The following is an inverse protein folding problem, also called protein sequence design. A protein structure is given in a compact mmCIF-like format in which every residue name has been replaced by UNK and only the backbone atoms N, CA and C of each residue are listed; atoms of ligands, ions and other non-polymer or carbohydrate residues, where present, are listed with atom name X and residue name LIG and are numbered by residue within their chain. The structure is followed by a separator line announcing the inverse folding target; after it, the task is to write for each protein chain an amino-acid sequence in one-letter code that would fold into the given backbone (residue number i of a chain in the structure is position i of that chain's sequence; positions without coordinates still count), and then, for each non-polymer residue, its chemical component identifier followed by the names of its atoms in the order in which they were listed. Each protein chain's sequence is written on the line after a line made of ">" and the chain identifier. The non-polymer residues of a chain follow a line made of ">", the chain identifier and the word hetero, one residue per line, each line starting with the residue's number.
data_IF_584368603787
#
_entry.id   IF_584368603787
#
_cell.length_a   1.000
_cell.length_b   1.000
_cell.length_c   1.000
_cell.angle_alpha   90.00
_cell.angle_beta   90.00
_cell.angle_gamma   90.00
#
_symmetry.space_group_name_H-M   'P 1'
#
loop_
_entity.id
_entity.type
_entity.pdbx_description
1 polymer ?
#
# COMPACT_ATOMS: atom_id res chain seq x y z
N UNK A 1 4.76 0.48 23.29
CA UNK A 1 4.76 -0.67 22.17
C UNK A 1 6.60 -0.04 21.84
N UNK A 2 7.11 -1.45 21.88
CA UNK A 2 8.78 -1.28 21.46
C UNK A 2 9.17 -0.22 19.79
N UNK A 3 8.01 -1.14 19.10
CA UNK A 3 8.34 -1.23 17.91
C UNK A 3 8.23 0.73 17.41
N UNK A 4 7.16 1.24 18.02
CA UNK A 4 6.86 2.34 17.90
C UNK A 4 8.10 3.34 18.17
N UNK A 5 8.27 2.95 19.63
CA UNK A 5 9.52 3.37 20.32
C UNK A 5 10.78 3.30 19.51
N UNK A 6 10.92 2.24 19.01
CA UNK A 6 12.24 1.88 17.49
C UNK A 6 12.02 2.81 16.58
N UNK A 7 11.25 2.70 15.91
CA UNK A 7 10.60 4.03 14.94
C UNK A 7 10.89 5.28 15.24
N UNK A 8 10.35 5.76 16.33
CA UNK A 8 10.87 7.21 16.75
C UNK A 8 12.32 7.15 16.62
N UNK A 9 12.99 6.55 17.25
CA UNK A 9 14.63 6.50 17.78
C UNK A 9 15.23 6.53 16.17
N UNK A 10 14.64 6.08 15.16
CA UNK A 10 14.87 5.86 13.72
C UNK A 10 14.82 7.44 13.21
N UNK A 11 13.70 8.02 13.34
CA UNK A 11 13.60 9.14 13.08
C UNK A 11 14.23 10.04 13.48
N UNK A 12 14.68 10.20 14.68
CA UNK A 12 15.45 11.15 15.64
C UNK A 12 16.73 11.15 15.09
N UNK A 13 17.64 10.19 14.36
CA UNK A 13 19.02 9.87 13.53
C UNK A 13 19.00 10.62 12.04
N UNK A 14 17.78 11.29 11.81
CA UNK A 14 17.59 11.33 10.14
C UNK A 14 18.73 12.94 9.68
N UNK A 15 19.77 12.31 8.44
CA UNK A 15 20.22 13.68 8.24
C UNK A 15 19.22 14.59 7.41
N UNK A 16 18.23 14.64 7.30
CA UNK A 16 17.44 15.51 6.58
C UNK A 16 16.55 15.88 8.14
N UNK A 17 17.11 17.73 8.14
CA UNK A 17 16.51 18.00 9.79
C UNK A 17 14.99 18.79 9.62
N UNK A 18 14.76 19.31 8.84
CA UNK A 18 13.50 20.27 7.86
C UNK A 18 12.14 18.89 7.95
N UNK A 19 11.88 18.60 9.34
CA UNK A 19 10.58 17.93 9.12
C UNK A 19 9.48 17.60 10.78
N UNK A 20 8.80 17.96 10.50
CA UNK A 20 7.70 17.07 11.85
C UNK A 20 7.08 15.72 11.71
N UNK A 21 6.82 14.81 13.10
CA UNK A 21 6.27 13.91 13.20
C UNK A 21 5.03 13.98 13.34
N UNK A 22 3.88 13.42 13.00
CA UNK A 22 2.57 13.20 13.42
C UNK A 22 2.37 11.48 13.18
N UNK A 23 2.26 11.49 14.75
CA UNK A 23 1.56 10.00 15.21
C UNK A 23 0.24 10.24 15.37
N UNK A 24 0.00 9.08 14.44
CA UNK A 24 -1.74 8.96 14.71
C UNK A 24 -2.01 7.64 15.63
N UNK A 25 -2.61 7.42 16.63
CA UNK A 25 -2.83 6.77 17.70
C UNK A 25 -4.23 6.10 17.39
N UNK A 26 -4.40 5.23 16.48
CA UNK A 26 -5.09 4.21 16.40
C UNK A 26 -5.79 2.92 17.66
N UNK A 27 -5.10 2.82 18.71
CA UNK A 27 -5.66 2.07 19.75
C UNK A 27 -6.50 2.29 20.53
N UNK A 28 -7.54 3.38 20.05
CA UNK A 28 -8.28 3.70 20.94
C UNK A 28 -8.27 3.93 22.59
N UNK A 29 -7.14 3.27 22.90
CA UNK A 29 -6.11 3.39 24.36
C UNK A 29 -5.91 4.67 24.85
N UNK A 30 -5.63 5.71 23.82
CA UNK A 30 -4.80 7.07 23.97
C UNK A 30 -3.63 7.13 24.63
N UNK A 31 -2.49 5.64 24.07
CA UNK A 31 -1.54 4.95 24.64
C UNK A 31 -0.12 5.29 24.16
N UNK A 32 -0.40 6.75 23.00
CA UNK A 32 1.04 7.40 22.55
C UNK A 32 1.22 8.78 23.23
N UNK A 33 1.97 9.17 23.71
CA UNK A 33 2.46 10.11 24.15
C UNK A 33 3.97 10.98 23.34
N UNK A 34 3.59 12.16 23.43
CA UNK A 34 4.32 13.05 22.34
C UNK A 34 5.29 13.18 23.22
N UNK A 35 6.95 12.88 22.64
CA UNK A 35 8.04 12.96 23.46
C UNK A 35 9.08 13.97 23.43
N UNK A 36 9.00 14.43 22.40
CA UNK A 36 9.97 15.57 21.62
C UNK A 36 8.75 16.93 21.15
N UNK A 37 9.45 17.66 21.09
CA UNK A 37 8.27 19.18 20.26
C UNK A 37 8.36 18.97 18.93
N UNK A 38 9.37 17.97 18.36
CA UNK A 38 9.00 17.69 16.65
C UNK A 38 8.01 16.59 16.51
N UNK A 39 7.16 15.94 17.41
CA UNK A 39 6.44 14.99 17.78
C UNK A 39 5.02 15.59 18.12
N UNK A 40 4.14 15.65 17.10
CA UNK A 40 2.59 15.49 17.52
C UNK A 40 1.59 14.38 17.20
N UNK A 41 0.74 13.25 18.66
CA UNK A 41 -0.19 13.23 18.36
C UNK A 41 -1.66 13.37 18.51
N UNK A 42 -2.21 12.68 17.27
CA UNK A 42 -3.70 12.62 17.14
C UNK A 42 -4.18 11.30 17.35
N UNK A 43 -4.84 11.33 18.65
CA UNK A 43 -5.26 10.34 19.01
C UNK A 43 -6.62 9.82 18.79
N UNK A 44 -7.31 8.53 18.01
CA UNK A 44 -8.39 8.18 17.95
C UNK A 44 -8.57 7.60 19.07
N UNK A 45 -10.53 7.23 19.28
CA UNK A 45 -11.17 6.68 20.12
C UNK A 45 -11.41 5.24 19.97
N UNK A 46 -11.13 4.29 18.64
CA UNK A 46 -11.11 3.61 18.44
C UNK A 46 -10.27 3.26 16.89
N UNK A 47 -10.25 2.68 16.53
CA UNK A 47 -9.69 2.15 15.14
C UNK A 47 -10.12 2.62 13.66
N UNK A 48 -10.11 3.78 13.23
CA UNK A 48 -10.50 4.07 12.10
C UNK A 48 -9.99 3.99 10.60
N UNK A 49 -8.77 2.91 10.74
CA UNK A 49 -8.04 2.48 9.60
C UNK A 49 -7.26 3.00 9.45
N UNK A 50 -5.95 2.58 8.37
CA UNK A 50 -5.14 3.31 8.08
C UNK A 50 -5.16 4.36 6.83
N UNK A 51 -6.19 4.44 5.83
CA UNK A 51 -5.93 5.43 5.10
C UNK A 51 -6.91 6.77 5.60
N UNK A 52 -8.29 6.57 6.67
CA UNK A 52 -8.30 7.74 7.97
C UNK A 52 -7.33 8.08 8.36
N UNK A 53 -6.59 7.46 9.08
CA UNK A 53 -5.42 7.88 10.21
C UNK A 53 -4.68 8.69 9.23
N UNK A 54 -3.69 8.18 8.00
CA UNK A 54 -2.94 8.86 6.58
C UNK A 54 -4.02 10.41 6.58
N UNK A 55 -5.09 10.74 6.19
CA UNK A 55 -5.50 11.75 6.12
C UNK A 55 -6.10 12.46 7.68
N UNK A 56 -6.07 12.07 8.45
CA UNK A 56 -5.79 13.08 9.43
C UNK A 56 -3.93 13.71 9.39
N UNK A 57 -2.80 12.68 9.32
CA UNK A 57 -2.02 13.23 9.38
C UNK A 57 -1.66 14.71 8.38
N UNK A 58 -2.37 14.08 7.26
CA UNK A 58 -1.63 14.95 6.16
C UNK A 58 -2.35 16.15 6.41
N UNK A 59 -3.78 16.37 6.67
CA UNK A 59 -4.67 17.64 7.03
C UNK A 59 -3.85 18.40 8.28
N UNK A 60 -3.37 17.56 9.16
CA UNK A 60 -2.63 18.39 10.15
C UNK A 60 -1.40 19.01 9.77
N UNK A 61 -0.53 19.03 8.48
CA UNK A 61 0.38 19.39 8.17
C UNK A 61 0.50 20.18 6.94
N UNK A 62 0.84 21.25 6.82
CA UNK A 62 0.68 22.27 5.43
C UNK A 62 2.21 21.80 4.55
N UNK A 63 3.41 21.12 4.80
CA UNK A 63 4.51 20.42 4.19
C UNK A 63 4.19 19.99 2.83
N UNK A 64 4.99 20.46 2.15
CA UNK A 64 5.13 20.10 0.43
C UNK A 64 5.22 18.43 0.13
N UNK A 65 5.83 17.63 1.26
CA UNK A 65 5.92 16.54 0.83
C UNK A 65 5.03 15.85 2.33
N UNK A 66 4.95 14.42 2.13
CA UNK A 66 4.05 13.42 3.29
C UNK A 66 5.07 12.39 3.11
N UNK A 67 5.71 11.83 3.63
CA UNK A 67 6.49 10.66 4.17
C UNK A 67 5.37 9.91 5.15
N UNK A 68 5.01 8.80 4.86
CA UNK A 68 4.41 7.68 5.25
C UNK A 68 5.19 6.74 5.53
N UNK A 69 5.18 6.59 7.61
CA UNK A 69 6.08 5.41 7.99
C UNK A 69 5.13 3.96 8.76
N UNK A 70 5.14 3.24 8.55
CA UNK A 70 4.81 1.97 9.87
C UNK A 70 5.50 2.25 11.01
N UNK A 71 4.93 1.95 11.89
CA UNK A 71 5.09 2.08 13.65
C UNK A 71 6.24 1.37 13.56
N UNK A 72 5.95 0.08 12.60
CA UNK A 72 7.05 -1.01 12.90
C UNK A 72 7.72 -1.05 11.50
N UNK A 73 8.48 0.20 11.63
CA UNK A 73 9.63 -0.25 10.45
C UNK A 73 10.66 1.34 11.06
N UNK A 74 11.53 0.82 10.68
CA UNK A 74 13.06 1.64 10.88
C UNK A 74 13.66 2.03 9.48
N UNK A 75 13.78 3.51 9.53
CA UNK A 75 14.35 4.49 8.51
C UNK A 75 15.61 3.99 8.76
N UNK A 76 16.47 4.04 7.92
CA UNK A 76 17.81 4.38 7.74
C UNK A 76 18.43 6.00 7.69
N UNK A 77 19.27 6.25 8.71
CA UNK A 77 19.92 8.13 8.67
C UNK A 77 19.06 8.97 7.25
N UNK A 78 19.82 8.42 6.03
CA UNK A 78 19.83 9.28 5.39
C UNK A 78 18.03 8.97 3.86
N UNK A 79 17.13 8.41 4.81
CA UNK A 79 16.16 7.75 4.49
C UNK A 79 15.06 8.98 3.60
N UNK A 80 14.77 10.04 4.22
CA UNK A 80 13.97 10.92 4.14
C UNK A 80 15.59 12.20 3.20
N UNK A 81 16.35 12.31 3.52
CA UNK A 81 17.41 12.92 2.55
C UNK A 81 17.19 12.31 1.06
N UNK A 82 17.42 11.33 0.62
CA UNK A 82 17.25 10.47 -0.66
C UNK A 82 15.79 11.37 -0.61
N UNK A 83 14.96 10.64 -0.21
CA UNK A 83 13.50 10.83 -1.13
C UNK A 83 13.39 12.03 -1.52
N UNK A 84 13.75 13.62 -0.44
CA UNK A 84 13.74 14.73 -1.01
C UNK A 84 14.30 15.16 -2.00
N UNK A 85 15.64 14.70 -2.29
CA UNK A 85 16.57 14.53 -3.46
C UNK A 85 15.95 14.10 -4.13
N UNK A 86 15.42 13.53 -4.28
CA UNK A 86 14.57 12.47 -5.86
C UNK A 86 13.75 13.28 -5.68
N UNK A 87 12.27 13.81 -5.32
CA UNK A 87 11.36 14.46 -5.14
C UNK A 87 11.81 15.95 -6.00
N UNK A 88 12.80 16.57 -5.82
CA UNK A 88 12.98 17.86 -5.92
C UNK A 88 13.72 17.73 -7.49
N UNK A 89 14.64 16.43 -7.53
CA UNK A 89 14.96 16.02 -9.03
C UNK A 89 13.70 15.46 -10.32
N UNK A 90 12.77 15.13 -9.68
CA UNK A 90 11.76 14.51 -10.20
C UNK A 90 10.19 15.75 -9.99
N UNK A 91 10.06 16.80 -10.83
CA UNK A 91 8.70 17.57 -10.32
C UNK A 91 7.39 16.80 -11.24
N UNK A 92 7.79 15.84 -12.09
CA UNK A 92 6.35 15.25 -12.21
C UNK A 92 5.94 14.01 -12.04
N UNK A 93 6.88 13.28 -10.74
CA UNK A 93 6.89 12.21 -9.79
C UNK A 93 6.13 12.97 -9.06
N UNK A 94 5.09 12.47 -8.20
CA UNK A 94 4.15 12.65 -7.29
C UNK A 94 4.07 11.75 -5.90
N UNK A 95 4.76 10.61 -6.64
CA UNK A 95 5.37 9.41 -5.40
C UNK A 95 6.66 8.88 -5.49
N UNK A 96 7.01 8.20 -4.36
CA UNK A 96 8.10 7.74 -4.09
C UNK A 96 8.54 6.44 -3.50
N UNK A 97 8.95 5.49 -4.09
CA UNK A 97 8.24 4.10 -3.45
C UNK A 97 10.03 4.15 -2.49
N UNK A 98 10.10 3.64 -1.45
CA UNK A 98 11.53 2.81 -0.36
C UNK A 98 12.03 2.43 -0.88
N UNK A 99 12.94 1.54 -0.79
CA UNK A 99 13.68 0.18 -0.63
C UNK A 99 13.62 -0.02 0.75
N UNK A 100 11.81 -0.68 0.74
CA UNK A 100 11.30 -1.68 2.11
C UNK A 100 12.45 -2.76 2.06
N UNK A 101 12.93 -3.26 3.52
CA UNK A 101 13.71 -4.46 3.56
C UNK A 101 13.04 -5.28 4.78
N UNK A 102 12.87 -6.36 4.58
CA UNK A 102 12.72 -7.51 5.65
C UNK A 102 13.39 -7.71 7.01
N UNK A 103 13.14 -7.20 7.92
CA UNK A 103 13.90 -7.55 9.24
C UNK A 103 14.62 -8.80 9.44
N UNK A 104 15.64 -8.85 9.87
CA UNK A 104 16.41 -9.94 9.95
C UNK A 104 16.92 -11.21 8.71
N UNK A 105 16.17 -10.79 7.45
CA UNK A 105 16.87 -11.33 5.87
C UNK A 105 17.77 -10.24 5.27
N UNK A 106 17.41 -8.97 5.71
CA UNK A 106 17.50 -8.06 4.94
C UNK A 106 17.36 -8.38 3.00
N UNK A 107 16.36 -9.39 2.64
CA UNK A 107 15.81 -9.08 1.57
C UNK A 107 14.54 -7.83 1.14
N UNK A 108 14.01 -7.85 -0.35
CA UNK A 108 13.34 -6.58 0.19
C UNK A 108 11.99 -7.35 0.64
N UNK A 109 11.15 -6.18 1.06
CA UNK A 109 9.84 -6.44 1.68
C UNK A 109 8.91 -5.44 0.50
N UNK A 110 9.83 -4.77 -0.37
CA UNK A 110 8.93 -3.92 -1.49
C UNK A 110 9.98 -2.86 -1.99
N UNK A 111 10.12 -3.06 -3.35
CA UNK A 111 10.66 -1.85 -4.12
C UNK A 111 9.28 -1.15 -5.14
N UNK A 112 8.20 -0.86 -4.52
CA UNK A 112 7.33 -0.80 -5.24
C UNK A 112 6.03 -1.69 -5.33
N UNK A 113 5.22 -1.72 -5.84
CA UNK A 113 4.02 -2.60 -6.29
C UNK A 113 3.60 -2.61 -7.44
N UNK A 114 3.17 -3.92 -7.55
CA UNK A 114 2.76 -4.79 -8.73
C UNK A 114 1.12 -5.43 -9.25
N UNK A 115 0.21 -5.34 -9.41
CA UNK A 115 -1.02 -5.14 -9.86
C UNK A 115 -1.16 -6.58 -11.03
N UNK A 116 -2.20 -7.65 -10.62
CA UNK A 116 -2.56 -8.47 -11.16
C UNK A 116 -4.04 -8.24 -12.56
N UNK A 117 -4.08 -8.88 -13.44
CA UNK A 117 -5.47 -8.46 -14.19
C UNK A 117 -6.84 -8.34 -13.27
N UNK A 118 -6.83 -9.31 -12.04
CA UNK A 118 -7.88 -9.11 -11.42
C UNK A 118 -7.94 -7.94 -10.15
N UNK A 119 -7.34 -6.96 -10.30
CA UNK A 119 -7.04 -5.83 -9.69
C UNK A 119 -6.39 -6.48 -8.07
N UNK A 120 -5.95 -7.69 -8.21
CA UNK A 120 -5.05 -7.94 -6.64
C UNK A 120 -3.81 -7.23 -6.43
N UNK A 121 -2.70 -6.43 -6.03
CA UNK A 121 -1.93 -5.94 -5.99
C UNK A 121 -0.79 -6.80 -4.68
N UNK A 122 0.17 -6.87 -5.41
CA UNK A 122 1.81 -7.26 -4.35
C UNK A 122 2.79 -6.74 -4.41
N UNK A 123 3.77 -6.80 -3.18
CA UNK A 123 4.83 -5.83 -3.46
C UNK A 123 5.97 -6.76 -4.17
N UNK A 124 6.64 -5.42 -5.34
CA UNK A 124 7.53 -5.78 -6.01
C UNK A 124 8.75 -6.25 -5.58
N UNK A 125 9.45 -7.58 -5.70
CA UNK A 125 10.98 -7.96 -5.58
C UNK A 125 10.43 -8.40 -3.94
N UNK A 126 9.32 -8.67 -3.66
CA UNK A 126 9.40 -9.50 -2.54
C UNK A 126 10.11 -10.48 -2.06
N UNK A 127 11.02 -10.73 -1.23
CA UNK A 127 11.81 -11.94 -0.71
C UNK A 127 13.02 -11.94 -2.04
N UNK A 128 13.25 -10.96 -2.38
CA UNK A 128 14.54 -11.00 -3.74
C UNK A 128 15.31 -10.08 -3.00
N UNK A 129 16.83 -10.17 -3.35
CA UNK A 129 17.96 -9.40 -2.98
C UNK A 129 17.87 -7.69 -3.58
N UNK A 130 17.97 -6.80 -2.66
CA UNK A 130 18.07 -4.99 -2.76
C UNK A 130 18.93 -5.48 -4.25
N UNK A 131 20.10 -6.19 -4.69
CA UNK A 131 21.05 -5.44 -5.61
C UNK A 131 20.10 -5.93 -7.11
N UNK A 132 19.04 -6.99 -7.07
CA UNK A 132 18.41 -6.96 -8.62
C UNK A 132 17.44 -5.93 -8.64
N UNK A 133 17.46 -4.78 -7.78
CA UNK A 133 16.29 -3.52 -7.68
C UNK A 133 17.64 -2.30 -8.21
N UNK A 134 18.91 -2.08 -8.04
CA UNK A 134 19.59 -0.88 -7.67
C UNK A 134 19.45 0.02 -8.66
N UNK A 135 19.12 -0.49 -9.96
CA UNK A 135 19.56 0.30 -10.94
C UNK A 135 18.10 0.86 -11.35
N UNK A 136 17.11 0.57 -11.19
CA UNK A 136 15.77 0.64 -11.08
C UNK A 136 15.52 2.42 -10.21
N UNK A 137 14.08 2.74 -11.29
CA UNK A 137 14.11 4.14 -11.38
C UNK A 137 12.75 4.56 -11.17
N UNK A 138 11.78 3.81 -11.27
CA UNK A 138 10.58 3.81 -11.40
C UNK A 138 10.15 2.77 -10.79
N UNK A 139 8.30 2.64 -10.35
CA UNK A 139 7.76 2.08 -9.56
C UNK A 139 6.35 1.72 -10.01
N UNK A 140 5.09 1.17 -10.18
CA UNK A 140 3.82 1.87 -10.49
C UNK A 140 2.85 2.25 -9.39
N UNK A 141 3.79 2.23 -8.18
CA UNK A 141 3.73 3.26 -6.87
C UNK A 141 3.71 2.65 -5.79
N UNK A 142 4.46 3.50 -4.81
CA UNK A 142 4.65 3.00 -3.41
C UNK A 142 3.79 1.65 -2.59
N UNK A 143 4.38 0.99 -1.85
CA UNK A 143 3.85 0.53 -0.49
C UNK A 143 3.70 1.72 0.78
N UNK A 144 2.47 1.40 1.11
CA UNK A 144 1.95 2.39 2.46
C UNK A 144 2.94 2.05 3.34
N UNK A 145 3.75 0.75 3.35
CA UNK A 145 4.50 0.62 4.87
C UNK A 145 5.58 1.92 4.62
N UNK A 146 6.22 2.19 3.61
CA UNK A 146 7.18 3.55 3.54
C UNK A 146 7.43 4.44 1.89
N UNK A 147 6.81 5.62 1.83
CA UNK A 147 6.73 5.89 1.04
C UNK A 147 6.80 8.11 1.04
N UNK A 148 6.81 8.09 0.38
CA UNK A 148 6.82 9.84 -0.05
C UNK A 148 5.98 10.57 -0.73
N UNK A 149 5.18 10.98 -0.27
CA UNK A 149 4.04 11.86 -1.32
C UNK A 149 4.29 13.61 -1.36
N UNK A 150 4.09 13.85 -2.91
CA UNK A 150 4.27 15.41 -3.22
C UNK A 150 2.59 15.53 -2.57
N UNK A 151 2.58 16.83 -2.17
CA UNK A 151 1.11 17.63 -0.95
C UNK A 151 0.28 17.92 -2.20
N UNK A 152 1.04 18.58 -3.84
CA UNK A 152 0.30 18.85 -4.77
C UNK A 152 -0.50 17.63 -5.66
N UNK A 153 0.01 16.86 -5.67
CA UNK A 153 -0.22 15.60 -6.05
C UNK A 153 -1.92 15.08 -5.69
N UNK A 154 -1.36 14.67 -3.94
CA UNK A 154 -2.58 15.14 -3.26
C UNK A 154 -4.07 15.70 -3.00
N UNK A 155 -3.30 17.06 -3.36
CA UNK A 155 -4.54 17.83 -3.24
C UNK A 155 -4.99 17.37 -4.50
N UNK A 156 -4.56 17.60 -6.11
CA UNK A 156 -4.96 17.34 -7.13
C UNK A 156 -6.28 16.00 -7.39
N UNK A 157 -5.55 14.91 -6.45
CA UNK A 157 -6.08 13.91 -6.91
C UNK A 157 -7.09 13.14 -5.73
N UNK A 158 -6.76 14.04 -4.59
CA UNK A 158 -8.07 13.37 -3.25
C UNK A 158 -6.72 12.21 -2.48
N UNK A 159 -7.43 12.54 -1.36
CA UNK A 159 -6.24 11.82 -0.02
C UNK A 159 -6.58 10.33 -0.41
N UNK A 160 -6.37 9.76 0.92
CA UNK A 160 -6.85 7.76 0.60
C UNK A 160 -7.98 8.33 0.82
N UNK A 161 -8.93 6.62 0.07
CA UNK A 161 -10.29 6.59 0.36
C UNK A 161 -10.30 5.62 1.45
N UNK A 162 -10.93 6.51 2.81
CA UNK A 162 -11.08 5.78 3.68
C UNK A 162 -12.15 4.55 4.48
N UNK A 163 -12.65 4.48 2.86
CA UNK A 163 -13.78 3.01 2.84
C UNK A 163 -12.88 1.86 2.30
N UNK A 164 -11.72 2.13 2.17
CA UNK A 164 -10.62 0.58 2.47
C UNK A 164 -10.64 0.19 3.81
N UNK A 165 -10.46 1.24 4.93
CA UNK A 165 -10.00 0.54 6.11
C UNK A 165 -8.95 0.21 6.24
N UNK A 166 -8.35 -0.80 5.64
CA UNK A 166 -6.88 -1.40 6.04
C UNK A 166 -7.06 -2.29 4.43
N UNK A 167 -5.36 -1.90 3.86
CA UNK A 167 -4.90 -2.81 2.89
C UNK A 167 -5.69 -2.20 1.24
N UNK A 168 -4.92 -2.61 0.22
CA UNK A 168 -4.95 -1.63 -1.10
C UNK A 168 -5.56 -0.50 -0.87
N UNK A 169 -5.43 0.52 -0.19
CA UNK A 169 -5.77 2.04 -0.39
C UNK A 169 -4.44 2.64 -0.80
N UNK A 170 -3.37 2.19 -0.52
CA UNK A 170 -2.47 2.59 -1.52
C UNK A 170 -1.98 2.35 -2.72
N UNK A 171 -2.44 1.45 -3.39
CA UNK A 171 -2.32 0.85 -4.64
C UNK A 171 -3.57 1.58 -4.98
N UNK A 172 -4.91 2.16 -4.63
CA UNK A 172 -6.01 3.31 -4.94
C UNK A 172 -5.36 4.45 -5.35
N UNK A 173 -4.68 4.88 -4.29
CA UNK A 173 -3.92 6.43 -4.21
C UNK A 173 -3.10 6.21 -5.63
N UNK A 174 -1.96 5.26 -5.78
CA UNK A 174 -0.95 5.00 -6.47
C UNK A 174 -1.61 5.08 -8.17
N UNK A 175 -3.16 4.07 -8.38
CA UNK A 175 -3.68 4.26 -9.28
C UNK A 175 -4.07 5.04 -9.85
N UNK A 176 -5.02 6.10 -8.96
CA UNK A 176 -5.87 7.34 -9.52
C UNK A 176 -3.91 8.51 -9.75
N UNK A 177 -3.31 8.06 -9.21
CA UNK A 177 -2.18 9.55 -9.39
C UNK A 177 -1.55 9.06 -10.74
N UNK A 178 -1.18 7.42 -10.91
CA UNK A 178 -0.84 7.38 -12.51
C UNK A 178 -1.75 7.26 -13.43
N UNK A 179 -2.77 7.63 -12.97
CA UNK A 179 -4.31 7.82 -14.32
C UNK A 179 -4.11 9.11 -14.77
N UNK A 180 -3.97 9.81 -13.17
CA UNK A 180 -3.90 11.52 -13.52
C UNK A 180 -2.52 12.06 -14.34
N UNK A 181 -1.51 11.59 -14.53
CA UNK A 181 -0.22 11.45 -14.98
C UNK A 181 0.66 11.74 -14.22
N UNK A 182 0.49 11.41 -12.63
CA UNK A 182 1.70 11.48 -12.02
C UNK A 182 2.67 10.41 -12.43
N UNK A 183 4.13 10.97 -11.95
CA UNK A 183 4.92 9.81 -11.89
C UNK A 183 5.17 9.05 -10.66
N UNK A 184 5.60 7.52 -10.53
CA UNK A 184 6.05 7.10 -9.37
C UNK A 184 7.46 6.38 -9.50
N UNK A 185 8.54 7.90 -8.50
CA UNK A 185 9.80 7.66 -8.22
C UNK A 185 10.19 6.20 -7.73
N UNK A 186 10.98 4.83 -8.03
CA UNK A 186 11.58 4.53 -7.06
C UNK A 186 13.19 4.58 -6.18
N UNK A 187 13.60 4.66 -4.80
CA UNK A 187 14.33 5.07 -4.18
C UNK A 187 15.02 4.40 -4.29
N UNK A 188 16.08 3.63 -4.79
CA UNK A 188 17.24 2.58 -4.54
C UNK A 188 18.00 3.34 -3.05
N UNK A 189 18.26 2.55 -1.99
CA UNK A 189 18.89 3.40 -1.18
C UNK A 189 18.56 3.90 -0.17
N UNK A 190 17.23 4.77 -0.36
CA UNK A 190 16.49 5.23 0.76
C UNK A 190 15.33 4.24 1.28
N UNK A 191 16.49 3.64 2.36
CA UNK A 191 16.12 1.73 2.77
C UNK A 191 15.26 2.34 4.28
N UNK A 192 14.18 1.34 4.51
CA UNK A 192 13.43 1.22 5.77
C UNK A 192 13.38 -0.07 6.14
N UNK A 193 13.42 -0.71 7.22
CA UNK A 193 13.68 -2.12 7.32
C UNK A 193 12.31 -2.09 8.29
N UNK A 194 11.53 -3.14 7.80
CA UNK A 194 10.03 -3.73 8.23
C UNK A 194 9.66 -4.84 8.89
N UNK A 195 9.54 -5.04 9.98
CA UNK A 195 9.33 -5.97 10.68
C UNK A 195 7.65 -6.74 10.13
N UNK A 196 7.08 -6.58 9.13
CA UNK A 196 6.03 -7.22 8.45
C UNK A 196 5.30 -7.71 9.08
N UNK A 197 4.13 -7.05 8.79
CA UNK A 197 3.02 -8.02 9.09
C UNK A 197 2.99 -7.77 11.14
N UNK A 198 3.65 -6.81 11.91
CA UNK A 198 3.78 -7.59 13.57
C UNK A 198 2.14 -6.68 14.09
N UNK A 199 1.20 -5.95 13.48
CA UNK A 199 0.33 -5.35 14.14
C UNK A 199 -0.85 -6.13 13.80
N UNK A 200 -0.97 -6.81 12.75
CA UNK A 200 -2.64 -6.63 12.13
C UNK A 200 -2.30 -8.56 11.64
N UNK A 201 -1.02 -9.41 11.83
CA UNK A 201 -0.89 -10.77 11.79
C UNK A 201 -1.09 -11.34 10.16
N UNK A 202 -0.28 -12.21 10.43
CA UNK A 202 0.16 -12.61 8.99
C UNK A 202 -0.49 -12.91 7.90
N UNK A 203 -1.85 -13.62 8.62
CA UNK A 203 -2.78 -14.49 8.11
C UNK A 203 -4.31 -14.26 8.54
N UNK A 204 -5.16 -13.60 8.82
CA UNK A 204 -6.06 -13.57 9.55
C UNK A 204 -7.61 -13.33 9.09
N UNK A 205 -8.71 -13.96 9.36
CA UNK A 205 -9.97 -13.57 8.68
C UNK A 205 -10.44 -11.74 8.19
N UNK A 206 -10.01 -11.05 9.31
CA UNK A 206 -9.68 -9.96 8.86
C UNK A 206 -9.24 -9.48 7.74
N UNK A 207 -7.72 -9.73 7.34
CA UNK A 207 -6.71 -9.36 6.65
C UNK A 207 -7.83 -10.15 4.83
N UNK A 208 -7.89 -11.38 5.28
CA UNK A 208 -8.57 -12.10 4.09
C UNK A 208 -9.63 -11.16 3.52
N UNK A 209 -10.65 -10.86 4.63
CA UNK A 209 -11.56 -10.66 3.96
C UNK A 209 -11.70 -8.86 3.63
N UNK A 210 -10.67 -8.19 4.24
CA UNK A 210 -10.55 -6.77 3.23
C UNK A 210 -9.35 -6.49 2.15
N UNK A 211 -8.56 -7.46 2.04
CA UNK A 211 -7.73 -8.16 0.95
C UNK A 211 -8.60 -8.24 -0.16
N UNK A 212 -9.52 -8.96 0.25
CA UNK A 212 -10.51 -9.26 -0.87
C UNK A 212 -11.60 -8.38 -1.67
N UNK A 213 -12.09 -8.07 -0.47
CA UNK A 213 -13.38 -6.86 -0.49
C UNK A 213 -12.08 -5.74 -1.34
N UNK A 214 -11.15 -4.98 -1.17
CA UNK A 214 -11.06 -3.58 -1.33
C UNK A 214 -10.17 -4.30 -2.57
N UNK A 215 -9.91 -5.21 -2.60
CA UNK A 215 -9.43 -5.90 -4.33
C UNK A 215 -10.36 -4.78 -5.29
N UNK A 216 -11.60 -5.52 -5.39
CA UNK A 216 -12.71 -5.52 -5.68
C UNK A 216 -12.84 -3.64 -6.16
N UNK A 217 -13.09 -3.28 -4.39
CA UNK A 217 -13.28 -1.61 -4.94
C UNK A 217 -12.24 -1.30 -5.89
N UNK A 218 -10.71 -1.02 -5.89
CA UNK A 218 -9.30 -0.90 -6.88
C UNK A 218 -9.54 -1.73 -8.28
N UNK A 219 -10.33 -2.72 -8.48
CA UNK A 219 -10.74 -3.26 -9.91
C UNK A 219 -11.76 -2.36 -10.39
N UNK A 220 -12.80 -1.88 -9.67
CA UNK A 220 -13.91 -1.36 -10.36
C UNK A 220 -13.74 -0.17 -10.29
N UNK A 221 -12.92 0.77 -9.43
CA UNK A 221 -12.60 2.14 -9.50
C UNK A 221 -11.55 2.23 -10.86
N UNK A 222 -10.82 1.71 -10.81
CA UNK A 222 -9.30 1.99 -11.88
C UNK A 222 -8.97 1.50 -12.80
N UNK A 223 -9.38 0.05 -12.97
CA UNK A 223 -9.29 -0.75 -14.07
C UNK A 223 -10.21 -0.31 -15.38
N UNK A 224 -8.98 -0.19 -16.57
CA UNK A 224 -10.00 -0.10 -17.85
C UNK A 224 -10.79 -1.26 -18.03
N UNK A 225 -12.00 -0.36 -18.72
CA UNK A 225 -12.69 -1.76 -19.03
C UNK A 225 -12.72 -2.96 -19.50
N UNK A 226 -11.99 -2.76 -20.56
CA UNK A 226 -11.92 -4.11 -20.70
C UNK A 226 -11.17 -4.83 -19.49
N UNK A 227 -9.96 -4.85 -19.22
CA UNK A 227 -9.51 -5.39 -17.77
C UNK A 227 -11.07 -5.65 -16.99
N UNK A 228 -11.68 -4.81 -16.27
CA UNK A 228 -12.76 -5.46 -15.59
C UNK A 228 -13.95 -6.02 -15.63
N UNK A 229 -14.04 -6.63 -17.36
CA UNK A 229 -14.70 -7.65 -17.90
C UNK A 229 -13.89 -8.67 -17.81
N UNK A 230 -12.79 -8.90 -18.17
CA UNK A 230 -11.58 -10.28 -17.65
C UNK A 230 -11.51 -10.49 -16.38
N UNK A 231 -11.49 -9.84 -15.25
CA UNK A 231 -10.98 -9.93 -14.00
C UNK A 231 -11.37 -10.79 -13.37
N UNK A 232 -13.06 -11.17 -13.63
CA UNK A 232 -13.52 -12.98 -12.78
C UNK A 232 -12.90 -13.41 -13.26
N UNK A 233 -12.95 -14.00 -14.58
CA UNK A 233 -11.98 -15.05 -15.23
C UNK A 233 -10.49 -15.06 -14.29
N UNK A 234 -9.87 -14.28 -14.12
CA UNK A 234 -8.63 -13.99 -13.68
C UNK A 234 -8.85 -14.35 -12.20
N UNK A 235 -9.81 -13.81 -11.49
CA UNK A 235 -9.88 -13.64 -10.02
C UNK A 235 -10.23 -15.73 -9.29
N UNK A 236 -10.59 -16.30 -10.42
CA UNK A 236 -11.48 -17.92 -10.82
C UNK A 236 -10.33 -18.54 -10.46
N UNK A 237 -9.49 -18.21 -11.83
CA UNK A 237 -7.59 -18.80 -11.45
C UNK A 237 -7.30 -18.68 -10.15
N UNK A 238 -6.86 -17.31 -9.88
CA UNK A 238 -6.49 -17.59 -8.71
C UNK A 238 -7.33 -17.99 -7.38
N UNK A 239 -8.10 -18.19 -7.19
CA UNK A 239 -9.06 -18.90 -6.58
C UNK A 239 -8.42 -20.39 -6.84
N UNK A 240 -7.85 -20.85 -7.91
CA UNK A 240 -7.91 -22.32 -8.36
C UNK A 240 -6.02 -22.31 -7.94
N UNK A 241 -5.58 -21.75 -8.20
CA UNK A 241 -3.92 -21.03 -7.81
C UNK A 241 -3.74 -21.38 -6.02
N UNK A 242 -4.63 -20.76 -5.44
CA UNK A 242 -4.71 -20.57 -3.93
C UNK A 242 -4.93 -21.68 -3.36
N UNK A 243 -5.57 -22.70 -4.17
CA UNK A 243 -6.28 -24.64 -3.51
C UNK A 243 -4.96 -25.20 -4.08
N UNK A 244 -4.07 -24.95 -5.26
CA UNK A 244 -3.19 -25.56 -5.12
C UNK A 244 -2.12 -25.48 -4.62
N UNK A 245 -1.54 -24.25 -4.21
CA UNK A 245 -0.41 -23.72 -3.28
C UNK A 245 -0.98 -24.23 -1.66
N UNK A 246 -2.18 -23.90 -1.51
CA UNK A 246 -2.58 -24.83 -0.67
C UNK A 246 -2.03 -26.36 0.21
N UNK A 247 -1.89 -27.31 -0.91
CA UNK A 247 -2.29 -28.50 -1.30
C UNK A 247 -0.45 -28.57 -1.08
N UNK A 248 0.42 -28.04 -1.53
CA UNK A 248 1.71 -27.84 -1.98
C UNK A 248 2.01 -26.95 -0.62
N UNK A 249 1.50 -26.71 0.53
CA UNK A 249 1.45 -26.58 2.13
C UNK A 249 2.93 -25.20 2.15
N UNK A 250 1.95 -24.87 1.29
CA UNK A 250 2.53 -22.94 0.47
C UNK A 250 1.47 -21.62 0.32
N UNK A 251 2.02 -20.73 0.28
CA UNK A 251 0.61 -19.54 0.44
C UNK A 251 -0.06 -19.19 1.15
N UNK A 252 -0.77 -17.92 1.35
CA UNK A 252 -1.84 -17.69 2.19
C UNK A 252 -2.62 -18.53 3.04
N UNK A 253 -3.37 -19.13 2.53
CA UNK A 253 -4.35 -20.21 2.74
C UNK A 253 -3.31 -21.14 3.51
N UNK A 254 -2.28 -21.26 3.16
CA UNK A 254 -1.56 -22.58 4.24
C UNK A 254 -1.01 -21.91 5.21
N UNK A 255 -0.61 -20.50 4.97
CA UNK A 255 -0.78 -19.66 6.40
C UNK A 255 -1.51 -19.31 7.43
N UNK A 256 -2.73 -19.38 6.79
CA UNK A 256 -4.07 -18.97 7.36
C UNK A 256 -4.54 -20.48 8.27
N UNK A 257 -4.16 -21.47 7.81
CA UNK A 257 -4.41 -22.92 8.32
C UNK A 257 -3.63 -22.75 9.59
N UNK A 258 -2.10 -22.51 9.40
CA UNK A 258 -0.86 -22.67 10.15
C UNK A 258 -1.45 -21.50 11.55
N UNK A 259 -2.21 -20.26 11.09
CA UNK A 259 -2.51 -19.98 11.99
C UNK A 259 -3.72 -20.30 13.17
N UNK A 260 -4.34 -21.43 12.60
CA UNK A 260 -5.27 -21.82 13.85
C UNK A 260 -6.75 -21.62 12.99
N UNK A 261 -6.64 -21.25 11.72
CA UNK A 261 -7.95 -20.66 10.92
C UNK A 261 -8.50 -22.16 10.18
N UNK A 262 -9.86 -22.48 9.80
CA UNK A 262 -10.39 -22.76 8.97
C UNK A 262 -10.05 -22.64 7.41
N UNK A 263 -10.03 -23.17 6.72
CA UNK A 263 -10.12 -22.72 5.11
C UNK A 263 -11.49 -23.09 4.71
N UNK A 264 -12.33 -23.48 5.59
CA UNK A 264 -13.89 -23.33 4.79
C UNK A 264 -14.50 -22.15 5.46
N UNK A 265 -13.78 -20.84 6.17
CA UNK A 265 -14.49 -19.64 6.25
C UNK A 265 -14.09 -18.93 5.13
N UNK A 266 -13.03 -19.15 4.08
CA UNK A 266 -12.58 -18.05 2.86
C UNK A 266 -13.60 -18.06 1.88
N UNK A 267 -14.54 -19.20 1.29
CA UNK A 267 -15.64 -18.76 0.69
C UNK A 267 -16.60 -17.88 1.03
N UNK A 268 -17.27 -18.04 2.34
CA UNK A 268 -17.88 -17.06 3.37
C UNK A 268 -17.29 -15.59 3.53
N UNK A 269 -16.19 -15.56 3.56
CA UNK A 269 -15.06 -14.14 3.39
C UNK A 269 -15.49 -13.78 1.76
N UNK A 270 -15.12 -14.48 1.01
CA UNK A 270 -15.19 -14.15 -0.76
C UNK A 270 -16.63 -13.59 -0.73
N UNK A 271 -17.29 -14.36 -0.21
CA UNK A 271 -18.97 -13.92 -0.68
C UNK A 271 -19.61 -13.05 0.07
N UNK A 272 -18.57 -12.60 0.84
CA UNK A 272 -19.41 -11.31 2.22
C UNK A 272 -18.53 -9.97 1.31
N UNK A 273 -17.24 -10.33 0.79
CA UNK A 273 -16.46 -9.07 -0.05
C UNK A 273 -17.80 -9.03 -1.03
N UNK A 274 -18.02 -9.46 -1.98
CA UNK A 274 -18.48 -9.52 -3.39
C UNK A 274 -19.86 -8.70 -2.78
N UNK A 275 -20.43 -9.42 -1.86
CA UNK A 275 -21.52 -8.60 -1.33
C UNK A 275 -21.26 -7.03 -0.88
N UNK A 276 -20.48 -6.99 -0.18
CA UNK A 276 -20.31 -5.21 0.10
C UNK A 276 -19.82 -4.37 -1.25
N UNK A 277 -19.27 -5.50 -1.99
CA UNK A 277 -19.19 -4.31 -3.28
C UNK A 277 -20.26 -4.04 -4.43
N UNK A 278 -20.86 -4.93 -3.89
CA UNK A 278 -22.48 -4.69 -4.98
C UNK A 278 -23.05 -3.72 -3.71
N UNK A 279 -23.14 -3.54 -2.44
CA UNK A 279 -23.81 -2.69 -2.31
C UNK A 279 -23.07 -1.34 -2.43
N UNK A 280 -21.89 -1.00 -2.55
CA UNK A 280 -20.95 0.02 -2.82
C UNK A 280 -20.91 0.34 -4.08
N UNK A 281 -21.92 -0.06 -5.06
CA UNK A 281 -21.71 -0.55 -6.15
C UNK A 281 -21.37 1.04 -6.88
N UNK A 282 -22.92 1.96 -6.30
CA UNK A 282 -23.12 3.41 -6.69
C UNK A 282 -21.99 4.17 -6.80
N UNK A 283 -21.72 4.38 -5.41
CA UNK A 283 -20.44 5.10 -5.26
C UNK A 283 -19.29 4.61 -5.82
N UNK A 284 -19.01 3.31 -6.08
CA UNK A 284 -17.77 2.86 -6.90
C UNK A 284 -17.43 3.22 -8.05
N UNK A 285 -18.76 3.63 -8.99
CA UNK A 285 -19.01 4.05 -9.96
C UNK A 285 -19.23 5.15 -10.10
N UNK A 286 -19.47 6.03 -9.32
CA UNK A 286 -19.47 7.81 -9.30
C UNK A 286 -17.87 7.76 -9.16
N UNK A 287 -17.15 7.45 -7.94
CA UNK A 287 -15.76 7.53 -8.02
C UNK A 287 -14.52 6.78 -9.23
N UNK A 288 -15.63 6.29 -9.93
CA UNK A 288 -14.63 5.32 -11.18
C UNK A 288 -15.37 6.38 -12.47
N UNK A 289 -15.77 7.36 -12.25
CA UNK A 289 -15.90 8.59 -13.12
C UNK A 289 -15.73 9.70 -12.68
N UNK A 290 -15.59 9.91 -11.55
CA UNK A 290 -14.53 11.29 -11.35
C UNK A 290 -13.09 10.75 -11.40
N UNK A 291 -12.53 9.81 -10.95
CA UNK A 291 -11.21 9.21 -11.87
C UNK A 291 -11.04 9.47 -13.27
N UNK A 292 -11.98 8.65 -14.07
CA UNK A 292 -11.98 8.95 -15.38
C UNK A 292 -12.03 10.45 -16.15
N UNK A 293 -12.39 11.72 -15.10
CA UNK A 293 -12.50 12.78 -15.50
C UNK A 293 -11.48 13.50 -15.48
N UNK A 294 -10.72 13.27 -14.46
CA UNK A 294 -9.69 13.70 -13.83
C UNK A 294 -8.18 13.10 -14.64
N UNK A 295 -8.41 12.32 -15.38
CA UNK A 295 -7.41 11.24 -16.25
C UNK A 295 -6.42 12.27 -17.30
N UNK A 296 -5.75 12.40 -17.38
CA UNK A 296 -4.29 12.97 -18.14
C UNK A 296 -3.72 11.95 -19.18
N UNK A 297 -3.55 10.63 -18.91
CA UNK A 297 -3.03 9.25 -19.53
C UNK A 297 -4.51 9.05 -20.62
N UNK A 298 -4.33 8.45 -21.91
CA UNK A 298 -5.34 7.75 -22.41
C UNK A 298 -5.19 6.47 -21.65
N UNK A 299 -6.20 5.72 -21.88
CA UNK A 299 -6.80 3.98 -21.48
C UNK A 299 -5.68 3.13 -22.05
N UNK A 300 -5.24 3.69 -23.32
CA UNK A 300 -3.90 2.86 -23.65
C UNK A 300 -2.47 3.04 -23.22
N UNK A 301 -1.90 4.35 -22.67
CA UNK A 301 -0.87 4.15 -22.18
C UNK A 301 -0.85 3.95 -20.61
N UNK A 302 -2.31 4.30 -19.94
CA UNK A 302 -2.58 3.28 -18.95
C UNK A 302 -2.28 1.57 -18.71
N UNK A 303 -3.28 1.27 -19.39
CA UNK A 303 -3.13 -0.31 -20.12
C UNK A 303 -1.33 -0.73 -20.18
N UNK A 304 -0.13 0.19 -20.82
CA UNK A 304 0.72 -0.65 -21.31
C UNK A 304 1.71 -0.19 -20.02
N UNK A 305 1.45 0.86 -18.72
CA UNK A 305 1.98 0.62 -17.83
C UNK A 305 1.41 -0.26 -16.92
N UNK A 306 0.20 -0.76 -16.80
CA UNK A 306 -0.89 -1.90 -16.13
C UNK A 306 0.32 -3.04 -16.04
N UNK A 307 0.58 -2.60 -17.48
CA UNK A 307 1.17 -4.48 -18.05
C UNK A 307 2.73 -4.62 -17.59
N UNK A 308 3.52 -3.29 -17.63
CA UNK A 308 4.68 -3.04 -17.40
C UNK A 308 5.05 -3.40 -16.05
N UNK A 309 3.85 -3.22 -15.11
CA UNK A 309 4.10 -3.61 -13.57
C UNK A 309 3.12 -4.87 -12.89
N UNK A 310 3.08 -5.65 -14.31
CA UNK A 310 2.31 -6.47 -14.19
C UNK A 310 2.90 -8.06 -13.59
N UNK A 311 1.41 -8.85 -12.42
CA UNK A 311 2.66 -9.83 -11.62
C UNK A 311 0.91 -11.18 -12.20
N UNK A 312 1.68 -12.25 -12.50
CA UNK A 312 0.75 -13.55 -12.85
C UNK A 312 -0.31 -13.38 -11.95
N UNK A 313 -1.48 -14.36 -12.09
CA UNK A 313 -2.38 -14.99 -10.59
C UNK A 313 -1.72 -15.84 -10.00
N UNK A 314 -1.17 -16.75 -10.46
CA UNK A 314 -0.40 -18.05 -9.88
C UNK A 314 0.95 -17.26 -8.84
N UNK A 315 1.24 -16.66 -9.35
CA UNK A 315 2.38 -15.64 -8.84
C UNK A 315 1.85 -15.47 -7.20
N UNK A 316 0.38 -14.48 -7.31
CA UNK A 316 -0.27 -13.79 -6.29
C UNK A 316 -0.34 -15.12 -5.35
N UNK A 317 -0.96 -16.08 -6.26
CA UNK A 317 -1.60 -16.83 -5.28
C UNK A 317 -0.36 -17.88 -4.14
N UNK A 318 0.81 -17.70 -4.75
CA UNK A 318 2.33 -18.57 -4.20
C UNK A 318 3.06 -17.27 -3.23
N UNK A 319 2.55 -16.03 -3.41
CA UNK A 319 3.04 -15.09 -2.40
C UNK A 319 2.49 -14.67 -1.24
#
# INVERSE_FOLDING_TARGET
>A
DDALADCLRALETQTFERFEVVVVDNSGANRVQARSARVRVISNTSNVGFGTAMNQAIRASEAPYVAALNDDAEADPAWLEKLVAAAEARPRAGMFASEVRLAGSGMLDSAGMLIAADGSSKQRGHGEPPANFAKSKDALCPSGSAALYRRKMLDEIGLFDETFFLYCEDTDLGLRARRAGWECGYVAGATVVHRYSHSAGRATPLKAYYVERNRLYTAIKNLPFAMLVTAPFYAVARYFWHVVSMLEGRGKVAEFRKAGYSAALLPFLVVRAHVSALVRMPRLISERRRIRRSARISTGEFRALLAEYSINVRQVAAL
#
